data_IF_970628938609
#
_entry.id   IF_970628938609
#
_cell.length_a   1.000
_cell.length_b   1.000
_cell.length_c   1.000
_cell.angle_alpha   90.00
_cell.angle_beta   90.00
_cell.angle_gamma   90.00
#
_symmetry.space_group_name_H-M   'P 1'
#
loop_
_entity.id
_entity.type
_entity.pdbx_description
1 polymer ?
#
# COMPACT_ATOMS: atom_id res chain seq x y z
N UNK A 1 -21.94 8.09 -11.23
CA UNK A 1 -22.47 9.04 -10.07
C UNK A 1 -21.77 10.86 -10.40
N UNK A 2 -22.22 11.81 -10.83
CA UNK A 2 -21.44 12.83 -10.96
C UNK A 2 -20.14 12.73 -9.64
N UNK A 3 -18.88 13.38 -9.84
CA UNK A 3 -17.90 13.57 -9.45
C UNK A 3 -17.06 12.20 -8.67
N UNK A 4 -17.77 11.02 -8.98
CA UNK A 4 -17.20 9.77 -8.27
C UNK A 4 -16.93 8.77 -9.74
N UNK A 5 -16.03 7.90 -9.38
CA UNK A 5 -15.74 7.21 -10.62
C UNK A 5 -14.84 5.88 -10.00
N UNK A 6 -14.20 4.82 -10.49
CA UNK A 6 -13.82 3.64 -10.18
C UNK A 6 -12.63 3.62 -10.66
N UNK A 7 -11.26 4.72 -10.15
CA UNK A 7 -10.41 5.01 -11.40
C UNK A 7 -9.13 4.25 -10.73
N UNK A 8 -9.68 3.02 -9.99
CA UNK A 8 -8.16 1.96 -10.15
C UNK A 8 -9.23 0.33 -10.67
N UNK A 9 -10.57 0.45 -11.27
CA UNK A 9 -11.04 -0.65 -12.05
C UNK A 9 -11.29 -1.95 -10.75
N UNK A 10 -11.74 -1.46 -9.75
CA UNK A 10 -12.02 -2.61 -8.91
C UNK A 10 -13.51 -3.07 -8.97
N UNK A 11 -14.43 -2.18 -9.73
CA UNK A 11 -15.64 -2.64 -10.16
C UNK A 11 -15.51 -3.49 -11.19
N UNK A 12 -14.64 -3.55 -12.35
CA UNK A 12 -14.04 -4.54 -13.60
C UNK A 12 -13.68 -5.38 -12.50
N UNK A 13 -12.54 -5.98 -12.18
CA UNK A 13 -11.93 -6.98 -11.10
C UNK A 13 -13.25 -7.78 -10.03
N UNK A 14 -14.18 -6.90 -9.56
CA UNK A 14 -15.38 -7.51 -9.19
C UNK A 14 -16.43 -8.43 -10.07
N UNK A 15 -16.47 -7.34 -11.21
CA UNK A 15 -17.24 -8.10 -12.63
C UNK A 15 -16.70 -9.56 -13.10
N UNK A 16 -15.47 -9.23 -12.85
CA UNK A 16 -14.37 -10.74 -13.64
C UNK A 16 -14.63 -11.91 -12.28
N UNK A 17 -14.99 -12.08 -11.43
CA UNK A 17 -15.43 -12.64 -10.34
C UNK A 17 -16.95 -13.11 -10.41
N UNK A 18 -17.55 -12.24 -10.28
CA UNK A 18 -19.01 -12.45 -11.15
C UNK A 18 -19.07 -13.88 -11.80
N UNK A 19 -18.60 -13.46 -12.79
CA UNK A 19 -18.16 -14.00 -14.28
C UNK A 19 -17.78 -15.62 -13.94
N UNK A 20 -16.68 -15.65 -13.13
CA UNK A 20 -15.84 -16.97 -12.60
C UNK A 20 -16.98 -17.48 -11.34
N UNK A 21 -17.96 -16.90 -10.73
CA UNK A 21 -18.53 -17.56 -10.21
C UNK A 21 -19.80 -18.62 -10.88
N UNK A 22 -20.37 -17.58 -12.20
CA UNK A 22 -21.14 -18.37 -13.08
C UNK A 22 -20.26 -19.46 -13.73
N UNK A 23 -19.10 -19.33 -13.91
CA UNK A 23 -18.42 -20.41 -14.81
C UNK A 23 -18.43 -21.42 -13.45
N UNK A 24 -17.98 -21.47 -12.43
CA UNK A 24 -17.84 -22.57 -11.14
C UNK A 24 -19.07 -23.24 -11.02
N UNK A 25 -19.97 -22.54 -11.14
CA UNK A 25 -21.86 -22.78 -11.33
C UNK A 25 -21.95 -24.17 -12.01
N UNK A 26 -21.51 -23.65 -13.24
CA UNK A 26 -21.71 -25.11 -14.84
C UNK A 26 -21.19 -25.65 -14.48
N UNK A 27 -19.58 -26.03 -13.94
CA UNK A 27 -18.57 -26.85 -13.79
C UNK A 27 -18.02 -26.87 -12.33
N UNK A 28 -18.56 -27.26 -11.56
CA UNK A 28 -17.81 -27.33 -10.07
C UNK A 28 -16.59 -28.34 -10.09
N UNK A 29 -15.33 -27.77 -9.58
CA UNK A 29 -14.56 -28.38 -9.53
C UNK A 29 -15.07 -30.14 -8.62
N UNK A 30 -13.99 -30.83 -8.97
CA UNK A 30 -14.05 -32.26 -8.96
C UNK A 30 -13.95 -32.49 -7.11
N UNK A 31 -13.11 -31.95 -6.44
CA UNK A 31 -12.88 -31.71 -5.27
C UNK A 31 -12.34 -30.43 -4.87
N UNK A 32 -12.38 -29.96 -3.51
CA UNK A 32 -11.83 -29.10 -2.97
C UNK A 32 -13.06 -27.75 -3.02
N UNK A 33 -13.15 -26.78 -2.37
CA UNK A 33 -13.67 -25.34 -2.45
C UNK A 33 -13.24 -24.16 -3.15
N UNK A 34 -13.71 -23.62 -3.72
CA UNK A 34 -13.18 -22.32 -4.18
C UNK A 34 -14.43 -21.43 -3.73
N UNK A 35 -13.96 -20.14 -2.85
CA UNK A 35 -14.74 -19.13 -2.42
C UNK A 35 -14.28 -17.86 -2.97
N UNK A 36 -15.60 -17.38 -3.48
CA UNK A 36 -15.10 -16.23 -4.07
C UNK A 36 -15.66 -14.84 -3.30
N UNK A 37 -14.55 -14.16 -2.95
CA UNK A 37 -14.30 -13.37 -1.92
C UNK A 37 -14.30 -11.65 -1.97
N UNK A 38 -15.48 -10.92 -1.91
CA UNK A 38 -15.62 -9.50 -2.23
C UNK A 38 -15.50 -8.75 -1.15
N UNK A 39 -14.50 -7.99 -0.78
CA UNK A 39 -13.62 -7.36 0.37
C UNK A 39 -14.12 -5.43 -0.01
N UNK A 40 -14.22 -4.67 1.43
CA UNK A 40 -14.34 -3.55 1.14
C UNK A 40 -13.54 -3.44 0.93
N UNK A 41 -13.14 -1.95 1.24
CA UNK A 41 -12.50 -0.02 1.71
C UNK A 41 -10.66 -0.88 1.70
N UNK A 42 -10.22 -1.35 0.15
CA UNK A 42 -9.19 -2.21 -0.24
C UNK A 42 -8.26 -0.45 -0.37
N UNK A 43 -8.51 0.48 -0.96
CA UNK A 43 -7.56 1.67 -1.01
C UNK A 43 -7.25 2.50 -0.20
N UNK A 44 -8.17 2.33 1.22
CA UNK A 44 -7.58 2.44 2.59
C UNK A 44 -6.79 1.35 3.34
N UNK A 45 -6.23 0.08 2.62
CA UNK A 45 -5.93 -0.76 3.63
C UNK A 45 -6.48 -1.40 4.47
N UNK A 46 -7.59 -1.16 4.36
CA UNK A 46 -8.60 -1.64 5.79
C UNK A 46 -9.51 -2.78 5.55
N UNK A 47 -9.59 -3.42 4.35
CA UNK A 47 -10.66 -4.28 3.33
C UNK A 47 -10.38 -5.57 4.05
N UNK A 48 -9.07 -5.98 3.85
CA UNK A 48 -7.76 -7.13 3.88
C UNK A 48 -8.00 -7.83 5.63
N UNK A 49 -7.42 -6.92 6.25
CA UNK A 49 -8.04 -6.41 7.64
C UNK A 49 -8.70 -6.88 8.23
N UNK A 50 -9.86 -6.22 8.02
CA UNK A 50 -11.38 -6.30 8.26
C UNK A 50 -11.81 -7.97 8.20
N UNK A 51 -11.29 -8.37 7.23
CA UNK A 51 -11.73 -9.37 6.72
C UNK A 51 -10.64 -10.64 7.97
N UNK A 52 -9.96 -10.79 7.93
CA UNK A 52 -9.05 -11.61 8.60
C UNK A 52 -9.37 -11.53 10.14
N UNK A 53 -9.58 -10.15 10.93
CA UNK A 53 -9.83 -10.02 11.74
C UNK A 53 -11.36 -10.24 12.13
N UNK A 54 -12.15 -10.35 11.31
CA UNK A 54 -13.73 -11.15 11.48
C UNK A 54 -14.04 -12.89 11.65
N UNK A 55 -14.70 -12.59 12.66
CA UNK A 55 -14.45 -14.43 13.25
C UNK A 55 -15.07 -15.65 12.60
N UNK A 56 -16.04 -14.95 11.20
CA UNK A 56 -16.36 -15.95 10.18
C UNK A 56 -15.26 -16.12 9.07
N UNK A 57 -14.31 -15.41 9.34
CA UNK A 57 -13.20 -16.10 8.27
C UNK A 57 -12.87 -17.16 8.53
N UNK A 58 -12.40 -17.98 9.64
CA UNK A 58 -11.58 -19.36 9.99
C UNK A 58 -12.89 -20.05 9.28
N UNK A 59 -13.85 -19.77 8.87
CA UNK A 59 -14.78 -20.98 8.09
C UNK A 59 -14.47 -20.96 6.81
N UNK A 60 -14.00 -19.77 6.20
CA UNK A 60 -13.61 -20.25 5.04
C UNK A 60 -12.15 -19.79 4.63
N UNK A 61 -11.20 -19.95 5.79
CA UNK A 61 -9.82 -19.71 5.47
C UNK A 61 -8.86 -20.93 4.40
N UNK A 62 -8.37 -19.96 3.82
CA UNK A 62 -8.08 -20.64 2.22
C UNK A 62 -6.78 -21.53 2.46
N UNK A 63 -6.68 -22.33 1.57
CA UNK A 63 -5.25 -22.85 1.29
C UNK A 63 -4.18 -22.29 0.67
N UNK A 64 -4.79 -21.60 -0.43
CA UNK A 64 -4.11 -21.02 -1.11
C UNK A 64 -5.44 -19.49 -1.63
N UNK A 65 -4.64 -18.30 -1.72
CA UNK A 65 -5.48 -17.18 -2.00
C UNK A 65 -4.62 -16.14 -3.30
N UNK A 66 -5.95 -16.21 -4.68
CA UNK A 66 -5.39 -15.36 -5.55
C UNK A 66 -5.84 -14.09 -5.67
N UNK A 67 -5.44 -13.69 -6.33
CA UNK A 67 -6.18 -11.84 -7.08
C UNK A 67 -5.39 -11.48 -7.88
N UNK A 68 -6.19 -10.70 -8.98
CA UNK A 68 -5.71 -9.64 -9.79
C UNK A 68 -5.82 -8.78 -9.78
N UNK A 69 -5.08 -7.70 -10.58
CA UNK A 69 -5.17 -6.58 -10.89
C UNK A 69 -5.06 -6.05 -12.38
N UNK A 70 -5.80 -5.16 -13.18
CA UNK A 70 -5.75 -4.71 -14.47
C UNK A 70 -4.39 -3.52 -14.08
N UNK A 71 -3.88 -4.16 -15.28
CA UNK A 71 -2.37 -3.30 -15.56
C UNK A 71 -2.23 -2.47 -17.00
N UNK A 72 -2.55 -0.93 -16.69
CA UNK A 72 -2.48 0.25 -18.12
C UNK A 72 -0.94 0.40 -18.32
N UNK A 73 -0.86 0.10 -19.51
CA UNK A 73 0.77 -0.14 -20.09
C UNK A 73 0.85 -1.51 -20.56
N UNK A 74 0.53 -2.27 -20.41
CA UNK A 74 0.65 -4.08 -21.01
C UNK A 74 -0.45 -3.88 -22.02
N UNK A 75 -0.26 -4.77 -23.02
CA UNK A 75 -0.98 -5.33 -23.83
C UNK A 75 -2.22 -5.87 -23.68
N UNK A 76 -3.39 -6.08 -23.77
CA UNK A 76 -4.39 -6.52 -23.64
C UNK A 76 -4.23 -8.07 -22.93
N UNK A 77 -4.91 -8.55 -21.83
CA UNK A 77 -5.20 -9.58 -21.92
C UNK A 77 -3.96 -10.29 -21.39
N UNK A 78 -2.73 -9.40 -21.37
CA UNK A 78 -0.87 -10.26 -20.83
C UNK A 78 -1.23 -10.27 -19.37
N UNK A 79 -0.62 -11.04 -19.19
CA UNK A 79 -0.85 -11.84 -17.84
C UNK A 79 0.82 -11.15 -17.11
N UNK A 80 0.96 -10.66 -16.02
CA UNK A 80 2.12 -9.92 -15.84
C UNK A 80 1.96 -10.82 -14.20
N UNK A 81 3.67 -11.52 -13.70
CA UNK A 81 3.59 -12.37 -13.02
C UNK A 81 4.77 -11.79 -12.48
N UNK A 82 5.09 -12.34 -11.48
CA UNK A 82 6.79 -11.80 -10.42
C UNK A 82 7.05 -13.18 -9.62
N UNK A 83 7.71 -13.62 -9.60
CA UNK A 83 8.02 -14.60 -8.40
C UNK A 83 8.52 -13.95 -7.36
N UNK A 84 8.12 -13.75 -6.13
CA UNK A 84 8.18 -13.45 -4.70
C UNK A 84 7.48 -11.91 -4.41
N UNK A 85 8.00 -11.02 -4.22
CA UNK A 85 7.27 -9.43 -4.09
C UNK A 85 7.01 -9.11 -5.97
N UNK A 86 5.58 -8.83 -5.37
CA UNK A 86 4.87 -8.32 -6.25
C UNK A 86 4.68 -7.21 -6.53
N UNK A 87 4.31 -6.18 -4.99
CA UNK A 87 3.91 -5.17 -4.74
C UNK A 87 4.72 -4.64 -3.56
N UNK A 88 4.93 -3.53 -3.52
CA UNK A 88 5.44 -3.29 -2.29
C UNK A 88 4.80 -2.78 -1.36
N UNK A 89 5.05 -2.60 0.30
CA UNK A 89 4.41 -2.96 1.44
C UNK A 89 4.92 -0.92 1.43
N UNK A 90 3.63 -0.43 2.23
CA UNK A 90 3.29 0.95 2.31
C UNK A 90 2.91 1.12 3.55
N UNK A 91 3.13 2.52 3.87
CA UNK A 91 2.72 3.10 5.01
C UNK A 91 2.59 4.88 5.16
N UNK A 92 1.35 5.22 5.65
CA UNK A 92 1.59 6.65 5.32
C UNK A 92 1.95 6.78 7.16
N UNK A 93 2.74 7.54 7.16
CA UNK A 93 3.45 7.88 9.16
C UNK A 93 3.46 9.11 9.40
N UNK A 94 2.33 9.79 10.13
CA UNK A 94 2.67 11.47 11.19
C UNK A 94 3.37 11.31 12.18
N UNK A 95 4.31 12.08 12.17
CA UNK A 95 5.46 12.64 13.00
C UNK A 95 4.41 13.89 14.21
N UNK A 96 4.23 13.62 15.38
CA UNK A 96 3.81 14.90 15.85
C UNK A 96 4.49 15.52 16.96
N UNK A 97 4.70 17.07 16.87
CA UNK A 97 6.03 17.16 17.71
C UNK A 97 5.13 18.13 18.85
N UNK A 98 4.88 17.82 19.94
CA UNK A 98 4.65 18.91 21.15
C UNK A 98 5.62 19.25 22.17
N UNK A 99 5.39 20.90 21.82
CA UNK A 99 6.72 21.88 22.86
C UNK A 99 5.13 22.83 23.59
N UNK A 100 5.98 23.86 23.85
CA UNK A 100 5.30 25.10 24.50
C UNK A 100 4.90 26.11 23.86
N UNK A 101 3.40 26.84 23.26
CA UNK A 101 3.37 27.88 22.77
C UNK A 101 3.82 29.10 23.53
N UNK A 102 4.36 30.26 23.31
CA UNK A 102 4.86 31.38 24.07
C UNK A 102 4.08 32.83 23.27
N UNK A 103 4.70 33.86 24.12
CA UNK A 103 4.57 35.16 23.17
C UNK A 103 5.51 34.95 22.30
N UNK A 104 5.18 35.94 21.17
CA UNK A 104 6.69 36.08 20.30
C UNK A 104 7.92 36.62 20.38
N UNK A 105 7.81 37.82 21.52
CA UNK A 105 8.37 38.75 22.01
C UNK A 105 9.29 38.14 23.19
N UNK A 106 8.63 36.67 23.74
CA UNK A 106 9.10 36.26 24.49
C UNK A 106 9.76 34.52 24.33
N UNK A 107 10.20 34.33 22.80
CA UNK A 107 10.08 32.66 22.62
C UNK A 107 10.84 32.24 23.38
N UNK A 108 11.79 32.54 24.71
CA UNK A 108 12.31 31.56 25.62
C UNK A 108 11.28 30.71 26.20
N UNK A 109 10.01 31.55 27.07
CA UNK A 109 9.13 31.02 27.78
C UNK A 109 8.73 29.67 27.06
N UNK A 110 8.56 29.40 26.15
CA UNK A 110 8.04 28.11 24.85
C UNK A 110 9.11 27.26 24.80
N UNK A 111 8.20 26.13 23.78
CA UNK A 111 9.24 25.22 23.18
C UNK A 111 9.25 24.93 22.20
N UNK A 112 9.69 25.53 21.05
CA UNK A 112 9.42 25.73 19.43
C UNK A 112 9.84 24.36 18.76
N UNK A 113 8.91 23.85 17.93
CA UNK A 113 9.31 22.25 17.46
C UNK A 113 9.97 23.07 16.12
N UNK A 114 10.28 24.13 15.93
CA UNK A 114 10.29 24.48 14.23
C UNK A 114 12.28 23.93 13.86
N UNK A 115 13.20 23.74 15.17
CA UNK A 115 14.11 22.78 14.41
C UNK A 115 14.51 21.86 14.84
N UNK A 116 13.64 20.87 15.52
CA UNK A 116 13.47 19.93 15.35
C UNK A 116 12.63 19.61 13.62
N UNK A 117 11.31 20.16 13.36
CA UNK A 117 10.73 19.77 12.57
C UNK A 117 12.05 19.85 11.26
N UNK A 118 12.67 21.03 10.66
CA UNK A 118 14.01 21.53 10.06
C UNK A 118 14.81 20.27 10.04
N UNK A 119 15.18 20.08 11.17
CA UNK A 119 16.14 18.90 10.69
C UNK A 119 15.76 17.29 10.26
N UNK A 120 14.71 17.09 11.15
CA UNK A 120 13.69 16.00 10.63
C UNK A 120 13.60 16.34 8.97
N UNK A 121 12.90 16.95 8.44
CA UNK A 121 13.06 17.31 6.94
C UNK A 121 13.82 17.07 6.32
N UNK A 122 15.18 17.38 6.34
CA UNK A 122 16.96 17.31 6.24
C UNK A 122 17.03 15.44 6.21
N UNK A 123 16.59 15.29 7.58
CA UNK A 123 17.41 14.03 7.79
C UNK A 123 16.84 12.97 6.95
N UNK A 124 15.56 12.46 7.60
CA UNK A 124 14.60 11.75 7.24
C UNK A 124 14.57 11.40 5.59
N UNK A 125 14.77 12.18 4.60
CA UNK A 125 14.95 11.64 2.94
C UNK A 125 16.31 10.34 2.85
N UNK A 126 17.37 10.70 3.73
CA UNK A 126 18.37 10.38 3.51
C UNK A 126 18.50 8.45 4.37
N UNK A 127 17.06 8.00 5.05
CA UNK A 127 17.39 7.07 5.76
C UNK A 127 17.03 5.78 5.18
N UNK A 128 16.08 5.97 4.26
CA UNK A 128 16.24 4.74 3.04
C UNK A 128 17.06 4.02 2.98
N UNK A 129 18.29 4.95 2.44
CA UNK A 129 20.06 4.44 2.17
C UNK A 129 20.44 3.57 3.19
N UNK A 130 19.73 3.55 4.61
CA UNK A 130 20.12 2.58 5.61
C UNK A 130 19.59 1.21 5.89
N UNK A 131 18.30 0.83 4.90
CA UNK A 131 18.02 0.02 4.87
C UNK A 131 18.46 -1.25 3.58
N UNK A 132 18.77 -2.50 3.86
CA UNK A 132 19.29 -3.35 2.97
C UNK A 132 18.81 -3.50 1.67
N UNK A 133 17.51 -3.60 1.77
CA UNK A 133 16.98 -3.93 -0.10
C UNK A 133 16.13 -2.21 -0.37
N UNK A 134 15.57 -2.07 -1.36
CA UNK A 134 14.72 -0.80 -1.82
C UNK A 134 14.03 -0.71 -0.52
N UNK A 135 14.02 0.93 0.03
CA UNK A 135 13.03 1.31 0.22
C UNK A 135 13.05 2.65 -0.15
N UNK A 136 12.19 3.87 0.31
CA UNK A 136 11.52 4.71 0.35
C UNK A 136 10.79 5.56 0.94
N UNK A 137 11.33 7.04 1.47
CA UNK A 137 10.38 7.52 1.92
C UNK A 137 10.04 8.75 1.22
N UNK A 138 8.60 9.25 0.93
CA UNK A 138 8.25 10.49 0.35
C UNK A 138 7.88 11.21 1.60
N UNK A 139 8.31 12.59 1.67
CA UNK A 139 7.47 13.39 2.75
C UNK A 139 6.45 14.33 2.28
N UNK A 140 5.21 14.17 3.01
CA UNK A 140 3.86 14.52 2.34
C UNK A 140 3.09 16.37 2.78
N UNK A 141 3.92 16.19 3.95
CA UNK A 141 2.98 17.40 4.86
C UNK A 141 3.89 18.09 5.99
N UNK A 142 4.17 19.12 6.04
CA UNK A 142 4.79 19.77 7.12
C UNK A 142 4.30 21.03 7.98
N UNK A 143 3.30 20.92 8.86
CA UNK A 143 2.98 22.31 9.66
C UNK A 143 3.31 22.50 10.62
N UNK A 144 3.87 23.42 11.04
CA UNK A 144 4.59 24.53 12.15
C UNK A 144 3.42 25.60 12.76
N UNK A 145 2.76 24.89 13.57
CA UNK A 145 1.99 26.14 14.68
C UNK A 145 0.52 26.29 13.78
N UNK A 146 0.34 27.97 13.98
CA UNK A 146 -0.90 28.35 13.23
C UNK A 146 -0.34 29.67 12.41
N UNK A 147 -0.59 30.61 11.44
CA UNK A 147 -0.28 32.07 11.15
C UNK A 147 -1.01 32.89 12.66
N UNK A 148 -0.09 33.20 13.53
CA UNK A 148 -0.35 34.25 14.24
C UNK A 148 0.84 34.87 14.30
N UNK A 149 1.15 36.27 14.08
CA UNK A 149 2.34 36.81 14.19
C UNK A 149 2.76 37.51 15.90
N UNK A 150 2.17 37.07 16.22
CA UNK A 150 1.87 37.17 18.07
C UNK A 150 2.19 35.96 19.03
N UNK A 151 2.24 34.68 18.09
CA UNK A 151 2.96 33.47 19.04
C UNK A 151 3.91 32.43 18.96
N UNK A 152 4.79 32.13 19.34
CA UNK A 152 5.44 31.35 19.23
C UNK A 152 4.86 29.36 18.73
N UNK A 153 5.24 29.07 18.13
CA UNK A 153 4.55 27.69 17.89
C UNK A 153 5.03 27.00 18.77
N UNK A 154 4.25 26.36 19.24
CA UNK A 154 4.09 24.81 20.06
C UNK A 154 4.11 23.69 19.42
N UNK A 155 3.18 23.76 18.16
CA UNK A 155 3.05 22.30 17.95
C UNK A 155 3.71 22.03 16.57
N UNK A 156 4.15 20.68 16.55
CA UNK A 156 4.16 20.97 14.46
C UNK A 156 4.11 19.15 13.97
N UNK A 157 3.62 18.76 12.77
CA UNK A 157 3.90 17.43 12.19
C UNK A 157 4.00 17.63 10.85
N UNK A 158 4.97 16.49 10.80
CA UNK A 158 5.61 16.30 9.67
C UNK A 158 5.11 14.57 9.37
N UNK A 159 3.89 14.70 8.09
CA UNK A 159 3.83 13.56 7.27
C UNK A 159 4.28 13.25 6.11
N UNK A 160 4.71 11.62 5.96
CA UNK A 160 5.13 11.09 4.73
C UNK A 160 4.31 9.54 4.22
N UNK A 161 5.01 9.23 3.29
CA UNK A 161 4.74 7.36 3.10
C UNK A 161 6.22 7.12 3.29
N UNK A 162 6.06 5.97 3.31
CA UNK A 162 6.93 5.13 3.48
C UNK A 162 7.34 3.79 2.83
N UNK A 163 7.76 3.19 1.71
CA UNK A 163 7.85 1.81 1.02
C UNK A 163 8.89 1.11 1.15
N UNK A 164 8.58 -0.07 1.10
CA UNK A 164 9.69 -0.75 0.40
C UNK A 164 9.55 -2.16 0.23
N UNK A 165 10.07 -3.23 -0.97
CA UNK A 165 9.75 -4.41 -0.93
C UNK A 165 10.23 -5.65 -0.05
N UNK A 166 10.27 -5.66 0.58
CA UNK A 166 10.70 -6.83 1.74
C UNK A 166 10.30 -5.70 3.11
N UNK A 167 8.71 -6.89 3.46
CA UNK A 167 8.04 -6.58 5.47
C UNK A 167 9.42 -5.87 6.40
N UNK A 168 10.40 -6.57 6.41
CA UNK A 168 11.36 -6.58 7.28
C UNK A 168 11.82 -5.00 7.33
N UNK A 169 12.26 -4.60 5.79
CA UNK A 169 12.87 -3.38 5.20
C UNK A 169 11.81 -2.63 5.79
N UNK A 170 10.62 -2.33 5.66
CA UNK A 170 9.57 -1.56 5.52
C UNK A 170 9.90 -1.19 7.31
N UNK A 171 9.69 -2.52 8.05
CA UNK A 171 9.69 -2.01 9.37
C UNK A 171 10.87 -1.71 10.25
N UNK A 172 12.31 -1.92 9.31
CA UNK A 172 13.19 -1.29 9.92
C UNK A 172 13.30 0.39 9.57
N UNK A 173 13.02 1.16 8.31
CA UNK A 173 12.75 1.81 8.02
C UNK A 173 11.42 2.80 9.02
N UNK A 174 10.76 2.16 9.13
CA UNK A 174 9.72 3.17 10.38
C UNK A 174 10.25 3.38 11.72
N UNK A 175 11.49 1.87 12.28
CA UNK A 175 11.90 1.98 13.16
C UNK A 175 12.99 3.27 13.40
N UNK A 176 13.69 3.34 12.00
CA UNK A 176 14.80 4.48 12.15
C UNK A 176 14.39 5.62 12.09
N UNK A 177 12.65 5.87 11.21
CA UNK A 177 12.18 7.17 11.39
C UNK A 177 11.90 7.63 12.87
N UNK A 178 11.26 6.33 13.51
CA UNK A 178 11.04 6.65 14.62
C UNK A 178 12.04 7.08 15.85
N UNK A 179 13.04 6.51 15.70
CA UNK A 179 14.61 6.62 16.56
C UNK A 179 14.96 7.72 16.11
N UNK A 180 14.95 8.65 15.03
CA UNK A 180 15.59 10.01 14.82
C UNK A 180 14.57 10.99 15.07
N UNK A 181 13.27 10.82 15.16
CA UNK A 181 12.26 11.43 15.61
C UNK A 181 12.22 12.22 17.36
N UNK A 182 12.40 10.07 17.82
CA UNK A 182 12.56 10.50 19.26
C UNK A 182 14.10 11.64 19.61
N UNK A 183 14.98 11.16 19.10
CA UNK A 183 16.60 11.73 18.96
C UNK A 183 16.16 13.45 19.00
N UNK A 184 15.79 14.37 18.00
CA UNK A 184 15.22 15.23 17.65
C UNK A 184 14.41 15.96 18.76
N UNK A 185 13.30 14.91 19.13
CA UNK A 185 12.03 15.28 20.30
C UNK A 185 13.35 16.04 21.60
N UNK A 186 13.90 14.51 22.27
CA UNK A 186 14.46 14.72 23.48
C UNK A 186 15.50 16.05 23.25
N UNK A 187 15.97 15.70 22.49
CA UNK A 187 17.24 16.97 21.89
C UNK A 187 16.62 18.55 22.29
N UNK A 188 15.41 18.81 22.08
CA UNK A 188 14.74 20.37 21.99
C UNK A 188 13.57 20.23 22.82
N UNK A 189 13.00 19.30 24.01
CA UNK A 189 12.72 19.27 24.85
C UNK A 189 11.03 18.74 24.84
N UNK A 190 11.08 18.20 23.52
CA UNK A 190 9.63 18.08 22.81
C UNK A 190 9.25 16.75 23.58
N UNK A 191 7.74 16.59 23.31
CA UNK A 191 6.94 15.34 23.30
C UNK A 191 6.96 14.53 21.61
N UNK A 192 7.11 13.32 21.45
CA UNK A 192 6.72 13.02 20.28
C UNK A 192 5.50 11.96 20.20
N UNK A 193 4.90 11.84 18.95
CA UNK A 193 3.78 11.07 18.73
C UNK A 193 3.46 10.69 17.64
N UNK A 194 3.42 9.96 17.28
CA UNK A 194 3.50 8.48 16.23
C UNK A 194 1.91 8.29 15.40
N UNK A 195 1.31 8.91 14.52
CA UNK A 195 0.16 8.05 13.79
C UNK A 195 0.77 7.37 12.26
N UNK A 196 -0.63 6.23 12.37
CA UNK A 196 0.15 5.89 10.64
C UNK A 196 -1.99 5.27 10.53
N UNK A 197 -1.84 5.31 8.98
CA UNK A 197 -2.93 5.48 7.93
C UNK A 197 -2.19 4.79 6.56
N UNK A 198 -3.60 4.42 6.09
CA UNK A 198 -3.10 3.54 4.72
C UNK A 198 -2.22 2.16 4.60
N UNK A 199 -2.13 1.69 5.66
CA UNK A 199 -0.55 0.46 6.01
C UNK A 199 -1.24 -0.73 5.13
N UNK A 200 -0.16 -1.10 4.03
CA UNK A 200 -0.09 -2.31 3.42
C UNK A 200 0.96 -2.87 3.39
N UNK A 201 0.47 -4.49 3.41
CA UNK A 201 1.56 -5.26 3.81
C UNK A 201 2.12 -5.41 2.56
N UNK A 202 3.60 -5.89 2.35
CA UNK A 202 4.27 -6.11 1.12
C UNK A 202 3.54 -7.40 0.36
N UNK A 203 2.82 -7.20 -1.08
CA UNK A 203 2.39 -8.74 -1.30
C UNK A 203 3.00 -9.39 -2.08
N UNK A 204 3.62 -10.50 -1.73
CA UNK A 204 4.40 -11.78 -2.03
C UNK A 204 3.63 -12.90 -2.56
N UNK A 205 4.35 -12.97 -3.83
CA UNK A 205 3.81 -14.72 -4.58
C UNK A 205 4.79 -15.40 -4.23
N UNK A 206 3.81 -16.81 -3.54
CA UNK A 206 4.60 -17.91 -3.31
C UNK A 206 5.01 -18.72 -4.25
N UNK A 207 6.27 -18.85 -4.58
CA UNK A 207 7.18 -19.46 -5.49
C UNK A 207 6.51 -21.13 -6.28
N UNK A 208 5.23 -21.76 -5.58
CA UNK A 208 4.96 -22.83 -5.70
C UNK A 208 3.94 -22.71 -6.49
N UNK A 209 2.94 -21.47 -6.32
CA UNK A 209 2.16 -21.10 -7.31
C UNK A 209 2.68 -20.52 -8.48
N UNK A 210 3.56 -20.28 -8.80
CA UNK A 210 3.89 -19.17 -9.77
C UNK A 210 3.81 -20.03 -11.10
N UNK A 211 4.40 -21.60 -11.04
CA UNK A 211 4.59 -22.20 -12.22
C UNK A 211 2.83 -22.86 -12.76
N UNK A 212 2.03 -22.69 -11.21
CA UNK A 212 0.92 -23.00 -12.01
C UNK A 212 0.19 -22.20 -12.60
N UNK A 213 -0.10 -20.57 -12.26
CA UNK A 213 -0.78 -19.57 -13.20
C UNK A 213 0.23 -19.42 -14.28
N UNK A 214 1.43 -19.87 -14.38
CA UNK A 214 2.13 -20.04 -15.87
C UNK A 214 1.54 -20.71 -16.76
N UNK A 215 1.44 -22.12 -16.19
CA UNK A 215 0.82 -22.81 -16.99
C UNK A 215 -0.58 -22.82 -17.79
N UNK A 216 -1.23 -22.44 -16.56
CA UNK A 216 -2.70 -21.92 -17.18
C UNK A 216 -3.31 -20.86 -18.02
N UNK A 217 -2.08 -19.47 -17.68
CA UNK A 217 -1.98 -18.87 -18.95
C UNK A 217 -1.59 -19.63 -20.10
N UNK A 218 -0.52 -20.09 -20.29
CA UNK A 218 -0.44 -20.81 -21.59
C UNK A 218 -1.33 -21.57 -22.20
N UNK A 219 -2.04 -22.61 -21.27
CA UNK A 219 -3.11 -23.26 -21.40
C UNK A 219 -4.46 -22.71 -22.69
N UNK A 220 -4.22 -21.47 -21.70
CA UNK A 220 -5.39 -20.83 -22.07
C UNK A 220 -5.01 -19.79 -23.27
N UNK A 221 -3.84 -19.48 -23.32
CA UNK A 221 -3.31 -18.62 -25.05
C UNK A 221 -3.21 -17.30 -24.44
N UNK A 222 -2.75 -16.98 -23.19
CA UNK A 222 -2.16 -16.04 -22.84
C UNK A 222 -0.88 -15.38 -22.73
N UNK A 223 -0.51 -14.29 -23.35
CA UNK A 223 1.15 -14.00 -23.93
C UNK A 223 1.30 -13.90 -22.05
N UNK A 224 2.08 -14.19 -21.26
CA UNK A 224 2.42 -14.12 -19.99
C UNK A 224 4.23 -13.43 -19.95
N UNK A 225 4.07 -12.53 -18.94
CA UNK A 225 5.57 -11.63 -18.66
C UNK A 225 5.98 -12.04 -17.17
N UNK A 226 7.31 -12.57 -16.77
CA UNK A 226 7.47 -11.83 -15.55
C UNK A 226 8.03 -10.39 -15.62
N UNK A 227 7.83 -9.84 -14.75
CA UNK A 227 8.55 -8.46 -14.50
C UNK A 227 9.70 -8.59 -13.70
N UNK A 228 10.74 -8.08 -13.99
CA UNK A 228 11.69 -8.25 -13.34
C UNK A 228 11.68 -7.47 -11.98
N UNK A 229 11.27 -6.14 -12.20
CA UNK A 229 11.43 -5.59 -10.65
C UNK A 229 10.10 -5.07 -10.14
N UNK A 230 9.68 -5.56 -8.51
CA UNK A 230 8.67 -5.51 -7.80
C UNK A 230 7.95 -4.16 -8.38
N UNK A 231 6.39 -3.82 -8.30
CA UNK A 231 5.51 -3.10 -8.37
C UNK A 231 5.95 -1.99 -7.31
N UNK A 232 5.63 -0.77 -7.36
CA UNK A 232 6.08 0.43 -5.92
C UNK A 232 4.61 0.53 -5.65
N UNK A 233 3.57 0.31 -6.03
CA UNK A 233 2.52 0.57 -5.58
C UNK A 233 1.70 -0.21 -4.78
N UNK A 234 1.37 -0.52 -3.82
CA UNK A 234 0.71 -1.60 -2.56
C UNK A 234 -0.14 -1.85 -2.90
N UNK A 235 -1.13 -3.00 -2.33
CA UNK A 235 -2.27 -3.94 -2.59
C UNK A 235 -2.59 -4.18 -1.09
N UNK A 236 -3.64 -4.30 -0.54
CA UNK A 236 -3.78 -4.87 1.20
C UNK A 236 -3.80 -6.41 1.13
N UNK A 237 -4.11 -7.02 -0.37
CA UNK A 237 -3.90 -8.28 -0.21
C UNK A 237 -2.38 -9.12 -0.30
N UNK A 238 -1.49 -8.20 0.05
CA UNK A 238 -0.38 -8.63 0.59
C UNK A 238 -0.60 -9.29 2.08
N UNK A 239 -1.99 -8.60 3.07
CA UNK A 239 -2.18 -9.59 4.31
C UNK A 239 -2.55 -10.82 3.88
N UNK A 240 -3.26 -11.03 2.92
CA UNK A 240 -3.56 -12.95 2.81
C UNK A 240 -2.12 -13.51 2.45
N UNK A 241 -0.84 -12.72 2.23
CA UNK A 241 0.45 -13.56 1.98
C UNK A 241 1.17 -14.25 2.69
N UNK A 242 0.87 -13.51 4.40
CA UNK A 242 0.97 -13.79 5.61
C UNK A 242 0.61 -15.03 6.17
N UNK A 243 -0.67 -15.32 5.53
CA UNK A 243 -1.33 -16.07 6.52
C UNK A 243 -1.64 -17.38 5.35
N UNK A 244 -1.22 -17.42 4.25
CA UNK A 244 -1.17 -18.57 3.38
C UNK A 244 -0.44 -18.42 2.53
N UNK A 245 0.26 -20.10 1.45
CA UNK A 245 0.13 -19.46 -0.34
C UNK A 245 -0.94 -18.21 -0.40
N UNK A 246 -0.01 -17.20 -1.36
CA UNK A 246 -0.77 -16.65 -2.06
C UNK A 246 -0.14 -16.35 -3.38
N UNK A 247 -1.41 -15.47 -4.17
CA UNK A 247 -0.19 -15.18 -5.70
C UNK A 247 -1.59 -14.09 -6.07
N UNK A 248 -0.56 -12.85 -6.56
CA UNK A 248 -1.14 -11.59 -7.20
C UNK A 248 -0.59 -11.59 -8.62
N UNK A 249 -1.26 -11.43 -9.56
CA UNK A 249 -0.92 -11.27 -10.76
C UNK A 249 -1.47 -10.07 -11.45
N UNK A 250 -0.92 -9.51 -12.71
CA UNK A 250 -1.27 -8.54 -13.30
C UNK A 250 -2.13 -9.02 -14.30
N UNK A 251 -2.92 -8.02 -15.21
CA UNK A 251 -3.75 -8.42 -16.17
C UNK A 251 -4.09 -7.23 -17.39
N UNK A 252 -2.99 -6.98 -18.34
CA UNK A 252 -2.74 -6.22 -19.06
C UNK A 252 -4.09 -5.57 -19.77
N UNK A 253 -4.45 -4.05 -19.32
CA UNK A 253 -5.74 -3.29 -19.59
C UNK A 253 -5.47 -2.59 -21.30
N UNK A 254 -4.81 -2.70 -21.65
CA UNK A 254 -4.07 -2.31 -22.83
C UNK A 254 -2.74 -1.13 -22.70
N UNK A 255 -1.76 -1.15 -23.59
CA UNK A 255 -1.16 -0.26 -23.99
C UNK A 255 -1.27 0.90 -23.98
N UNK A 256 -2.14 1.43 -24.54
CA UNK A 256 -2.79 3.21 -24.58
C UNK A 256 -3.84 3.73 -23.11
N UNK A 257 -3.85 2.68 -22.80
CA UNK A 257 -4.99 2.67 -21.48
C UNK A 257 -4.57 4.44 -20.55
N UNK A 258 -5.57 4.77 -20.31
CA UNK A 258 -4.90 5.87 -19.34
C UNK A 258 -4.43 5.27 -17.79
N UNK A 259 -3.74 5.91 -16.97
CA UNK A 259 -2.96 5.03 -15.77
C UNK A 259 -4.13 5.27 -14.80
N UNK A 260 -4.37 4.00 -13.88
CA UNK A 260 -4.96 4.11 -12.58
C UNK A 260 -5.12 5.22 -11.84
N UNK A 261 -5.95 5.97 -11.26
CA UNK A 261 -6.50 6.88 -10.62
C UNK A 261 -6.41 8.56 -11.61
N UNK A 262 -6.02 8.23 -12.86
CA UNK A 262 -6.38 9.13 -13.79
C UNK A 262 -7.58 9.39 -13.79
N UNK A 263 -8.58 11.30 -13.79
CA UNK A 263 -9.64 11.66 -14.14
C UNK A 263 -10.00 10.87 -15.34
N UNK A 264 -9.36 10.41 -16.35
CA UNK A 264 -9.69 10.04 -17.49
C UNK A 264 -9.60 8.51 -17.96
N UNK A 265 -9.13 7.83 -16.56
CA UNK A 265 -9.35 6.31 -16.99
C UNK A 265 -10.96 5.52 -16.26
N UNK A 266 -10.84 4.63 -17.35
CA UNK A 266 -11.71 3.70 -17.40
C UNK A 266 -11.47 2.60 -17.78
N UNK A 267 -12.47 1.64 -17.02
CA UNK A 267 -11.75 -0.38 -16.90
C UNK A 267 -12.29 -0.62 -18.42
N UNK A 268 -11.20 -1.27 -18.86
CA UNK A 268 -11.77 -2.15 -20.62
C UNK A 268 -12.46 -3.34 -20.38
N UNK A 269 -13.92 -2.94 -20.96
CA UNK A 269 -15.11 -4.23 -20.76
C UNK A 269 -14.56 -5.40 -21.50
N UNK A 270 -13.11 -5.15 -22.42
CA UNK A 270 -13.05 -6.56 -23.02
C UNK A 270 -11.88 -7.24 -22.16
N UNK A 271 -12.00 -6.92 -21.00
CA UNK A 271 -11.17 -7.86 -19.88
C UNK A 271 -11.83 -8.77 -19.11
N UNK A 272 -13.18 -8.40 -19.11
CA UNK A 272 -14.46 -9.05 -18.96
C UNK A 272 -14.84 -10.63 -19.27
#
# INVERSE_FOLDING_TARGET
>A
IPGKGHLCGHDGHMTIICGLGEKLSQNRPESGEVVLLFQPAEETGEGAKAILEDPRFEEIRPDAAFALHNLPGYPLHQVVMRKGTFAAGSTGMTISLTGKTSHSAHPEAGINPAQALAKLIQKLPELPKEVSGFALLTLIHAELGSLAFGTSAGKASLSMTLRAFDQGDLESLIDLVKNEAKAKADKHGLKVDFGFVESFAVSKNDLNLYPIVEEVARELGLSAVEKPDPFRWSEDFGLFSQICPSFLFGLGAGQDCPQLHEGTYDFPDELI
#
